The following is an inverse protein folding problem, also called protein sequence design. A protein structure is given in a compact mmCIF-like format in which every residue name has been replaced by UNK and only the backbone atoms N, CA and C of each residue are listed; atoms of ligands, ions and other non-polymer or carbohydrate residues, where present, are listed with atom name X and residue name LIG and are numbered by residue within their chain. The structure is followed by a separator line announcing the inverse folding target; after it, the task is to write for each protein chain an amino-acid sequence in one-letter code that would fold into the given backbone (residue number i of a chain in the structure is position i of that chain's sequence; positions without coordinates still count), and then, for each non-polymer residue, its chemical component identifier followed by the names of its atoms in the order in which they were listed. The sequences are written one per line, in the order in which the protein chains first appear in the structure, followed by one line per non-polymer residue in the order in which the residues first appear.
data_IF_224485872861
#
_entry.id   IF_224485872861
#
_cell.length_a   1.000
_cell.length_b   1.000
_cell.length_c   1.000
_cell.angle_alpha   90.00
_cell.angle_beta   90.00
_cell.angle_gamma   90.00
#
_symmetry.space_group_name_H-M   'P 1'
#
loop_
_entity.id
_entity.type
_entity.pdbx_description
1 polymer ?
#
# COMPACT_ATOMS: atom_id res chain seq x y z
N UNK A 1 15.89 -6.71 10.79
CA UNK A 1 15.76 -7.26 9.37
C UNK A 1 14.86 -6.29 8.23
N UNK A 2 15.28 -6.11 7.18
CA UNK A 2 14.51 -5.26 6.75
C UNK A 2 13.40 -5.72 5.80
N UNK A 3 13.35 -6.95 5.50
CA UNK A 3 12.18 -7.58 5.38
C UNK A 3 11.12 -7.68 5.96
N UNK A 4 11.30 -7.95 7.96
CA UNK A 4 10.53 -7.63 8.95
C UNK A 4 10.03 -6.01 8.87
N UNK A 5 10.68 -5.48 8.77
CA UNK A 5 10.34 -4.24 9.26
C UNK A 5 9.26 -4.04 7.77
N UNK A 6 9.61 -4.08 6.81
CA UNK A 6 8.84 -3.73 5.44
C UNK A 6 7.05 -4.57 5.95
N UNK A 7 7.11 -6.06 6.57
CA UNK A 7 5.85 -6.68 6.83
C UNK A 7 5.55 -5.95 8.01
N UNK A 8 6.08 -5.64 8.68
CA UNK A 8 5.37 -4.60 9.93
C UNK A 8 4.65 -3.47 9.38
N UNK A 9 5.67 -2.87 8.87
CA UNK A 9 5.05 -1.26 8.26
C UNK A 9 4.00 -1.21 7.23
N UNK A 10 3.29 -2.70 6.59
CA UNK A 10 2.71 -2.62 5.36
C UNK A 10 1.36 -3.30 6.23
N UNK A 11 1.57 -3.59 7.30
CA UNK A 11 0.72 -4.15 8.22
C UNK A 11 -0.20 -3.11 9.38
N UNK A 12 0.85 -2.14 9.68
CA UNK A 12 0.20 -0.86 9.99
C UNK A 12 -0.57 0.20 9.04
N UNK A 13 -0.41 -0.28 7.71
CA UNK A 13 -0.44 0.67 6.88
C UNK A 13 -1.97 0.10 6.74
N UNK A 14 -1.71 -0.94 6.34
CA UNK A 14 -3.32 -1.55 6.15
C UNK A 14 -4.27 -1.33 7.19
N UNK A 15 -3.96 -1.34 8.77
CA UNK A 15 -4.75 -1.21 9.29
C UNK A 15 -5.65 0.46 9.46
N UNK A 16 -4.44 1.18 9.36
CA UNK A 16 -4.47 2.84 9.21
C UNK A 16 -5.45 3.43 8.31
N UNK A 17 -5.78 2.44 7.21
CA UNK A 17 -6.73 2.58 5.86
C UNK A 17 -7.98 1.67 5.95
N UNK A 18 -8.36 0.85 6.54
CA UNK A 18 -9.83 0.21 7.48
C UNK A 18 -9.83 1.33 8.09
N UNK A 19 -9.67 1.97 9.06
CA UNK A 19 -10.30 3.11 10.04
C UNK A 19 -10.54 3.98 9.27
N UNK A 20 -9.29 4.53 7.88
CA UNK A 20 -9.46 5.36 6.92
C UNK A 20 -11.32 5.37 6.49
N UNK A 21 -11.17 4.34 5.55
CA UNK A 21 -12.34 3.84 4.98
C UNK A 21 -13.56 3.93 5.73
N UNK A 22 -13.06 3.25 6.84
CA UNK A 22 -14.55 3.08 7.83
C UNK A 22 -14.80 4.94 7.83
N UNK A 23 -14.32 5.29 8.69
CA UNK A 23 -14.76 6.82 8.73
C UNK A 23 -15.40 7.69 7.25
N UNK A 24 -14.56 7.46 6.02
CA UNK A 24 -15.16 7.73 5.21
C UNK A 24 -16.16 6.98 4.47
N UNK A 25 -16.82 5.75 4.55
CA UNK A 25 -17.50 5.45 4.52
C UNK A 25 -19.16 6.15 5.58
N UNK A 26 -18.84 6.25 6.43
CA UNK A 26 -20.05 7.03 7.14
C UNK A 26 -20.46 7.95 7.09
N UNK A 27 -19.50 8.73 6.12
CA UNK A 27 -19.93 10.39 5.88
C UNK A 27 -20.18 10.22 4.48
N UNK A 28 -19.37 9.25 3.60
CA UNK A 28 -19.63 9.66 1.58
C UNK A 28 -20.19 9.00 1.28
N UNK A 29 -20.76 8.69 -0.02
CA UNK A 29 -21.64 8.17 -0.32
C UNK A 29 -20.56 7.34 -1.94
N UNK A 30 -19.48 7.72 -2.12
CA UNK A 30 -18.44 7.11 -3.27
C UNK A 30 -17.73 5.40 -2.72
N UNK A 31 -18.47 4.51 -2.40
CA UNK A 31 -18.16 3.22 -1.72
C UNK A 31 -17.53 2.97 -2.92
N UNK A 32 -17.90 3.04 -4.33
CA UNK A 32 -16.81 2.27 -5.32
C UNK A 32 -15.38 2.87 -5.50
N UNK A 33 -15.17 4.14 -5.06
CA UNK A 33 -13.74 4.83 -4.79
C UNK A 33 -13.26 4.20 -3.76
N UNK A 34 -13.60 4.59 -2.67
CA UNK A 34 -13.13 4.08 -0.97
C UNK A 34 -13.26 2.49 -0.89
N UNK A 35 -13.69 1.52 -1.75
CA UNK A 35 -13.47 0.33 -1.63
C UNK A 35 -12.19 -0.31 -2.67
N UNK A 36 -11.86 1.14 -3.43
CA UNK A 36 -10.85 1.27 -4.45
C UNK A 36 -9.45 1.09 -3.14
N UNK A 37 -9.53 2.36 -2.68
CA UNK A 37 -8.60 2.69 -1.77
C UNK A 37 -8.25 1.19 -0.56
N UNK A 38 -9.32 0.56 -0.32
CA UNK A 38 -9.26 -0.75 0.99
C UNK A 38 -8.65 -1.72 0.29
N UNK A 39 -9.11 -2.19 -0.99
CA UNK A 39 -8.39 -3.12 -1.79
C UNK A 39 -7.66 -2.97 -2.16
N UNK A 40 -6.68 -2.02 -2.61
CA UNK A 40 -5.51 -2.08 -3.43
C UNK A 40 -4.30 -1.62 -2.06
N UNK A 41 -4.82 -0.83 -1.07
CA UNK A 41 -3.47 -0.69 0.31
C UNK A 41 -3.39 -1.91 0.80
N UNK A 42 -4.58 -2.82 0.96
CA UNK A 42 -4.49 -4.34 1.85
C UNK A 42 -3.49 -5.00 0.97
N UNK A 43 -3.69 -4.62 -0.89
CA UNK A 43 -2.74 -5.59 -1.06
C UNK A 43 -1.92 -5.56 -1.18
N UNK A 44 -0.83 -4.65 -0.92
CA UNK A 44 0.56 -4.30 -0.75
C UNK A 44 0.92 -4.67 0.61
N UNK A 45 0.66 -5.25 1.83
CA UNK A 45 0.89 -6.24 2.53
C UNK A 45 0.49 -7.56 2.57
N UNK A 46 -0.65 -8.01 1.74
CA UNK A 46 -0.80 -9.29 1.02
C UNK A 46 0.13 -9.97 0.41
N UNK A 47 0.73 -9.07 -0.32
CA UNK A 47 2.22 -9.78 -1.83
C UNK A 47 2.70 -9.73 -0.33
N UNK A 48 3.27 -9.06 0.40
CA UNK A 48 4.83 -8.74 0.97
C UNK A 48 4.64 -10.05 1.92
N UNK A 49 3.72 -10.09 2.21
CA UNK A 49 3.66 -11.29 3.25
C UNK A 49 3.41 -12.78 2.38
N UNK A 50 3.12 -12.93 0.98
CA UNK A 50 3.07 -13.92 -0.21
C UNK A 50 4.34 -14.36 -0.17
N UNK A 51 5.43 -12.82 -0.21
CA UNK A 51 6.70 -12.84 -0.92
C UNK A 51 7.47 -14.02 0.32
N UNK A 52 7.44 -13.98 1.46
CA UNK A 52 8.02 -14.75 2.21
C UNK A 52 7.90 -16.32 2.10
N UNK A 53 6.59 -16.66 1.26
CA UNK A 53 6.43 -17.73 1.02
C UNK A 53 6.46 -18.10 -0.35
N UNK A 54 7.97 -17.57 -1.23
CA UNK A 54 7.92 -17.51 -2.24
C UNK A 54 8.68 -18.86 -2.56
N UNK A 55 8.58 -19.60 -4.02
CA UNK A 55 9.29 -20.44 -4.40
C UNK A 55 10.71 -20.34 -5.15
N UNK A 56 11.46 -18.95 -4.64
CA UNK A 56 12.52 -18.73 -5.45
C UNK A 56 12.54 -17.78 -5.31
N UNK A 57 13.70 -17.14 -6.14
CA UNK A 57 14.12 -15.55 -6.05
C UNK A 57 13.09 -15.09 -7.20
N UNK A 58 12.94 -15.64 -8.29
CA UNK A 58 11.80 -14.98 -9.29
C UNK A 58 10.13 -14.78 -8.79
N UNK A 59 9.81 -15.63 -7.61
CA UNK A 59 8.76 -15.53 -7.17
C UNK A 59 8.58 -14.42 -6.44
N UNK A 60 9.77 -14.53 -5.23
CA UNK A 60 9.89 -13.39 -4.63
C UNK A 60 9.73 -12.15 -4.99
N UNK A 61 10.79 -11.81 -6.05
CA UNK A 61 10.60 -10.38 -7.08
C UNK A 61 9.24 -9.93 -7.56
N UNK A 62 8.60 -11.66 -7.93
CA UNK A 62 7.07 -10.72 -9.02
C UNK A 62 5.93 -10.36 -7.81
N UNK A 63 6.13 -10.84 -6.58
CA UNK A 63 5.40 -10.39 -5.27
C UNK A 63 5.45 -9.11 -5.00
N UNK A 64 6.89 -8.92 -4.78
CA UNK A 64 7.16 -7.41 -4.31
C UNK A 64 6.93 -6.42 -5.54
N UNK A 65 6.82 -6.77 -6.93
CA UNK A 65 6.70 -5.80 -7.92
C UNK A 65 5.83 -5.80 -7.66
N UNK A 66 4.20 -7.28 -7.65
CA UNK A 66 3.13 -6.81 -7.76
C UNK A 66 2.56 -5.21 -6.66
N UNK A 67 3.10 -5.88 -5.43
CA UNK A 67 3.10 -4.90 -3.78
C UNK A 67 3.17 -3.60 -4.74
N UNK A 68 4.77 -2.99 -5.52
CA UNK A 68 5.12 -1.56 -5.32
C UNK A 68 3.98 -0.91 -6.39
N UNK A 69 3.24 -1.80 -7.31
CA UNK A 69 2.36 -1.77 -8.45
C UNK A 69 1.33 -0.61 -6.97
N UNK A 70 0.73 -1.84 -6.47
CA UNK A 70 -0.57 -1.41 -5.66
C UNK A 70 -0.17 -0.45 -4.62
N UNK A 71 1.23 0.21 -4.37
CA UNK A 71 1.42 1.16 -4.03
C UNK A 71 1.02 2.13 -4.93
N UNK A 72 1.53 2.33 -6.15
CA UNK A 72 1.14 3.06 -7.08
C UNK A 72 -0.40 3.38 -7.14
N UNK A 73 -0.88 2.54 -7.49
CA UNK A 73 -2.77 2.44 -7.47
C UNK A 73 -3.43 2.97 -6.42
N UNK A 74 -2.56 2.75 -5.04
CA UNK A 74 -3.19 3.27 -3.79
C UNK A 74 -2.95 4.76 -3.94
N UNK A 75 -1.78 5.62 -4.37
CA UNK A 75 -1.38 6.34 -4.67
C UNK A 75 -2.80 7.21 -5.28
N UNK A 76 -2.57 6.28 -6.23
CA UNK A 76 -3.75 7.34 -7.25
C UNK A 76 -5.13 7.53 -6.99
N UNK A 77 -5.74 6.32 -5.93
CA UNK A 77 -7.08 6.68 -5.40
C UNK A 77 -7.22 7.92 -4.13
N UNK A 78 -5.98 7.57 -3.76
CA UNK A 78 -5.74 8.48 -2.61
C UNK A 78 -5.88 10.22 -3.34
N UNK A 79 -4.83 10.44 -4.01
CA UNK A 79 -5.18 11.62 -4.52
C UNK A 79 -6.44 12.13 -5.34
N UNK A 80 -7.41 11.15 -6.31
CA UNK A 80 -8.51 11.37 -6.45
C UNK A 80 -9.28 11.82 -5.35
N UNK A 81 -9.50 11.22 -3.98
CA UNK A 81 -10.18 11.31 -3.05
C UNK A 81 -9.64 12.69 -2.28
N UNK A 82 -8.66 13.33 -2.44
CA UNK A 82 -8.54 14.12 -2.27
C UNK A 82 -8.74 15.48 -2.93
N UNK A 83 -8.61 15.41 -4.47
CA UNK A 83 -9.26 16.12 -5.58
C UNK A 83 -10.83 16.06 -5.27
N UNK A 84 -11.01 15.49 -5.06
CA UNK A 84 -12.93 15.49 -4.85
C UNK A 84 -13.28 16.06 -3.29
N UNK A 85 -12.18 16.04 -2.68
CA UNK A 85 -13.01 16.42 -1.10
C UNK A 85 -13.27 15.65 -0.71
N UNK A 86 -12.90 14.08 -0.78
CA UNK A 86 -13.25 13.18 0.34
C UNK A 86 -12.69 12.59 1.15
N UNK A 87 -11.00 13.54 1.17
CA UNK A 87 -10.25 13.29 2.14
C UNK A 87 -9.10 15.36 2.28
N UNK A 88 -9.44 15.13 3.54
CA UNK A 88 -8.60 16.36 3.48
C UNK A 88 -7.46 16.49 2.97
N UNK A 89 -6.77 17.73 2.81
CA UNK A 89 -5.55 18.03 2.34
C UNK A 89 -4.04 17.13 3.37
N UNK A 90 -4.56 17.73 4.99
CA UNK A 90 -3.50 17.11 5.41
C UNK A 90 -3.64 15.28 5.83
N UNK A 91 -4.69 14.87 5.80
CA UNK A 91 -5.17 13.45 6.10
C UNK A 91 -4.11 13.07 4.78
N UNK A 92 -4.37 13.27 3.51
CA UNK A 92 -3.85 12.68 2.45
C UNK A 92 -2.57 12.60 2.19
N UNK A 93 -1.76 14.16 2.77
CA UNK A 93 -0.60 14.04 2.95
C UNK A 93 0.27 13.02 3.93
N UNK A 94 -0.58 12.56 4.72
CA UNK A 94 0.48 11.74 6.14
C UNK A 94 0.06 10.25 5.39
N UNK A 95 -1.00 9.93 4.86
CA UNK A 95 -1.31 8.30 4.25
C UNK A 95 -0.55 8.25 2.86
N UNK A 96 -0.21 9.33 2.29
CA UNK A 96 0.68 9.06 0.68
C UNK A 96 2.12 9.11 1.04
N UNK A 97 2.54 9.69 2.55
CA UNK A 97 3.90 9.98 2.94
C UNK A 97 3.96 8.54 3.41
N UNK A 98 3.57 7.75 4.10
CA UNK A 98 3.36 6.26 4.71
C UNK A 98 3.59 5.27 3.01
N UNK A 99 2.69 5.42 2.24
CA UNK A 99 2.63 4.93 1.70
C UNK A 99 3.83 4.59 0.54
N UNK A 100 4.41 5.85 0.65
CA UNK A 100 5.70 6.34 -0.94
C UNK A 100 6.75 5.68 0.46
N UNK A 101 6.96 5.48 1.44
CA UNK A 101 7.76 4.95 2.46
C UNK A 101 7.81 3.37 2.41
N UNK A 102 7.26 2.97 1.86
CA UNK A 102 7.02 1.42 1.65
C UNK A 102 7.00 1.28 0.58
N UNK A 103 6.81 2.17 -0.41
CA UNK A 103 6.60 1.74 -2.09
C UNK A 103 8.52 2.14 -1.86
N UNK A 104 9.26 2.64 -1.75
CA UNK A 104 10.25 3.38 -1.26
C UNK A 104 11.29 1.99 -0.97
N UNK A 105 10.79 1.50 0.37
CA UNK A 105 11.59 0.59 0.91
C UNK A 105 11.35 -1.26 0.07
N UNK A 106 10.30 -1.12 -0.80
CA UNK A 106 10.15 -2.28 -1.75
C UNK A 106 10.86 -2.14 -3.08
N UNK A 107 11.03 -0.87 -3.45
CA UNK A 107 12.35 -0.45 -5.02
C UNK A 107 13.09 -1.30 -4.10
N UNK A 108 14.06 -1.13 -3.22
CA UNK A 108 15.24 -1.47 -2.21
C UNK A 108 14.77 -2.67 -2.23
N UNK A 109 14.35 -3.43 -2.02
CA UNK A 109 14.59 -4.97 -1.44
C UNK A 109 14.38 -5.65 -3.25
N UNK A 110 13.33 -5.63 -3.76
CA UNK A 110 13.36 -5.45 -5.35
C UNK A 110 15.06 -5.53 -6.13
N UNK A 111 15.69 -4.49 -6.27
CA UNK A 111 17.03 -3.49 -6.41
C UNK A 111 17.88 -5.07 -5.72
N UNK A 112 18.35 -4.90 -4.69
CA UNK A 112 19.19 -5.95 -4.06
C UNK A 112 18.42 -7.50 -4.29
N UNK A 113 17.30 -8.20 -4.47
CA UNK A 113 16.94 -9.14 -4.70
C UNK A 113 17.38 -9.45 -6.48
N UNK A 114 17.46 -8.77 -7.37
CA UNK A 114 17.36 -8.87 -8.97
C UNK A 114 19.19 -8.77 -8.68
N UNK A 115 20.24 -8.17 -8.02
CA UNK A 115 21.39 -7.97 -8.22
C UNK A 115 22.40 -9.20 -7.45
N UNK A 116 21.30 -10.42 -6.85
CA UNK A 116 21.92 -11.41 -6.47
C UNK A 116 22.15 -12.40 -7.54
#
# INVERSE_FOLDING_TARGET
MAESYLREKSKEFAKSIIFLCRDLKSNHKETVLINQILRSATSIGANIHEAQYAQGTKDFISKLEIAQKECFETEYWLEIAQKANIISIENAKVILHSCGTIRRMLISSITTAKSR
#
